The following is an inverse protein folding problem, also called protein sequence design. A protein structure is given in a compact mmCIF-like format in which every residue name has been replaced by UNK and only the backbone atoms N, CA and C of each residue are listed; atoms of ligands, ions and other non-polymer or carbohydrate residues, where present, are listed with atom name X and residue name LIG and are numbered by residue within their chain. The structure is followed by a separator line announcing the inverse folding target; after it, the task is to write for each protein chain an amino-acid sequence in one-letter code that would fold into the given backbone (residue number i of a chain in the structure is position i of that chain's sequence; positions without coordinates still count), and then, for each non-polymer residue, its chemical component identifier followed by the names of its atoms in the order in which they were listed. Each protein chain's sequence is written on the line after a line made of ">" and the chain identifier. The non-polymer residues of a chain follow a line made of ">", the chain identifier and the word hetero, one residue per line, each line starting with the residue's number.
data_IF_990388846677
#
_entry.id   IF_990388846677
#
_cell.length_a   1.000
_cell.length_b   1.000
_cell.length_c   1.000
_cell.angle_alpha   90.00
_cell.angle_beta   90.00
_cell.angle_gamma   90.00
#
_symmetry.space_group_name_H-M   'P 1'
#
loop_
_entity.id
_entity.type
_entity.pdbx_description
1 polymer ?
#
# COMPACT_ATOMS: atom_id res chain seq x y z
N UNK A 1 70.64 23.59 8.91
CA UNK A 1 69.85 24.71 8.46
C UNK A 1 68.37 23.81 8.27
N UNK A 2 67.55 23.64 8.89
CA UNK A 2 66.33 22.83 8.39
C UNK A 2 65.46 23.71 8.28
N UNK A 3 65.02 23.52 6.73
CA UNK A 3 63.58 23.45 6.41
C UNK A 3 62.43 22.41 6.18
N UNK A 4 61.71 21.82 7.34
CA UNK A 4 60.39 21.39 6.64
C UNK A 4 59.44 22.14 5.89
N UNK A 5 58.91 21.41 4.62
CA UNK A 5 57.58 21.80 4.18
C UNK A 5 56.79 21.01 4.13
N UNK A 6 56.22 20.34 4.62
CA UNK A 6 55.08 19.50 5.04
C UNK A 6 53.67 20.30 4.09
N UNK A 7 53.50 19.74 3.14
CA UNK A 7 51.94 20.09 2.17
C UNK A 7 50.97 19.02 3.50
N UNK A 8 50.22 19.74 3.88
CA UNK A 8 49.29 19.67 4.92
C UNK A 8 48.03 19.48 3.71
N UNK A 9 47.55 18.15 3.36
CA UNK A 9 46.47 17.69 2.65
C UNK A 9 44.95 17.97 3.55
N UNK A 10 44.89 19.06 3.14
CA UNK A 10 43.46 19.33 3.82
C UNK A 10 42.20 19.01 3.38
N UNK A 11 41.87 17.33 4.40
CA UNK A 11 41.01 16.91 3.66
C UNK A 11 39.15 17.38 4.68
N UNK A 12 38.83 17.76 3.38
CA UNK A 12 37.27 18.61 3.86
C UNK A 12 36.53 17.13 4.48
N UNK A 13 35.80 17.33 5.60
CA UNK A 13 35.39 15.79 5.79
C UNK A 13 33.85 16.63 6.01
N UNK A 14 32.78 16.12 4.93
CA UNK A 14 31.39 16.27 4.81
C UNK A 14 30.69 15.61 5.10
N UNK A 15 30.42 16.18 6.90
CA UNK A 15 29.29 15.34 7.36
C UNK A 15 28.17 15.60 6.99
N UNK A 16 27.84 14.41 6.04
CA UNK A 16 25.96 14.85 5.75
C UNK A 16 25.26 13.81 7.03
N UNK A 17 24.62 15.09 7.96
CA UNK A 17 23.79 14.51 8.93
C UNK A 17 21.99 14.46 7.78
N UNK A 18 22.49 13.26 7.35
CA UNK A 18 20.91 12.70 6.37
C UNK A 18 19.75 12.85 7.58
N UNK A 19 19.00 13.79 7.86
CA UNK A 19 17.83 13.73 8.40
C UNK A 19 17.16 12.76 7.38
N UNK A 20 16.71 11.99 7.88
CA UNK A 20 16.16 10.72 7.64
C UNK A 20 14.62 10.61 7.12
N UNK A 21 14.43 11.48 6.20
CA UNK A 21 12.92 11.49 5.17
C UNK A 21 12.27 10.06 5.51
N UNK A 22 11.58 10.00 6.72
CA UNK A 22 10.42 8.81 7.08
C UNK A 22 9.50 9.44 5.77
N UNK A 23 9.30 8.71 4.82
CA UNK A 23 8.27 8.91 3.96
C UNK A 23 7.26 7.97 4.40
N UNK A 24 6.19 8.53 4.03
CA UNK A 24 4.88 7.87 4.57
C UNK A 24 4.52 6.38 3.29
N UNK A 25 4.47 5.23 3.94
CA UNK A 25 4.84 3.36 3.39
C UNK A 25 3.29 2.82 3.66
N UNK A 26 3.59 2.04 2.70
CA UNK A 26 2.47 1.57 2.80
C UNK A 26 3.05 -0.10 2.47
N UNK A 27 2.54 -1.08 3.70
CA UNK A 27 3.14 -2.25 4.36
C UNK A 27 2.27 -3.30 3.92
N UNK A 28 2.48 -4.33 4.57
CA UNK A 28 1.32 -5.94 4.31
C UNK A 28 -0.50 -5.66 3.96
N UNK A 29 -0.53 -6.13 3.07
CA UNK A 29 -1.79 -6.37 2.03
C UNK A 29 -2.34 -7.72 3.10
N UNK A 30 -3.55 -7.80 3.39
CA UNK A 30 -4.34 -8.45 4.50
C UNK A 30 -6.27 -8.56 3.77
N UNK A 31 -6.02 -9.42 2.96
CA UNK A 31 -7.62 -9.69 2.15
C UNK A 31 -8.07 -10.58 3.02
N UNK A 32 -9.37 -10.34 3.63
CA UNK A 32 -10.38 -10.73 4.17
C UNK A 32 -11.97 -11.20 3.35
N UNK A 33 -11.99 -10.82 2.49
CA UNK A 33 -13.18 -11.46 1.60
C UNK A 33 -12.67 -12.73 0.86
N UNK A 34 -13.52 -14.13 0.81
CA UNK A 34 -13.54 -15.24 -0.47
C UNK A 34 -13.86 -14.57 -1.92
N UNK A 35 -13.78 -15.56 -2.94
CA UNK A 35 -14.41 -15.33 -4.11
C UNK A 35 -15.61 -15.87 -3.66
N UNK A 36 -16.10 -14.80 -4.77
CA UNK A 36 -17.96 -14.46 -4.64
C UNK A 36 -18.24 -13.58 -3.30
N UNK A 37 -17.40 -13.14 -2.78
CA UNK A 37 -18.25 -11.92 -1.70
C UNK A 37 -17.62 -10.55 -2.26
N UNK A 38 -18.29 -9.81 -1.63
CA UNK A 38 -17.70 -8.43 -1.51
C UNK A 38 -16.36 -7.91 -0.88
N UNK A 39 -15.60 -7.87 -1.90
CA UNK A 39 -14.12 -7.43 -1.56
C UNK A 39 -14.03 -6.27 -0.26
N UNK A 40 -13.04 -7.48 0.44
CA UNK A 40 -12.54 -6.40 1.62
C UNK A 40 -11.34 -7.04 1.90
N UNK A 41 -10.11 -5.73 2.03
CA UNK A 41 -9.10 -5.60 2.04
C UNK A 41 -8.46 -4.49 3.43
N UNK A 42 -7.58 -5.04 3.78
CA UNK A 42 -6.57 -4.23 4.46
C UNK A 42 -4.83 -4.09 4.44
N UNK A 43 -4.66 -2.93 4.09
CA UNK A 43 -3.04 -2.47 3.77
C UNK A 43 -2.38 -2.17 4.91
N UNK A 44 -1.61 -1.89 5.57
CA UNK A 44 -0.73 -1.67 6.73
C UNK A 44 -0.06 0.19 6.22
N UNK A 45 -0.22 1.24 6.93
CA UNK A 45 0.04 2.24 6.41
C UNK A 45 1.50 2.49 7.83
N UNK A 46 2.84 3.04 7.27
CA UNK A 46 3.93 3.18 8.21
C UNK A 46 4.36 4.77 7.61
N UNK A 47 5.36 5.17 9.00
CA UNK A 47 5.50 6.09 8.83
C UNK A 47 4.90 7.35 8.81
N UNK A 48 3.42 7.31 8.97
CA UNK A 48 2.70 8.17 8.97
C UNK A 48 3.23 9.56 9.96
N UNK A 49 3.68 10.49 10.03
CA UNK A 49 3.16 11.54 11.00
C UNK A 49 1.90 12.15 11.06
N UNK A 50 1.49 12.92 12.15
CA UNK A 50 0.29 13.46 12.80
C UNK A 50 0.00 14.69 11.17
N UNK A 51 1.22 15.06 11.11
CA UNK A 51 0.92 16.50 10.00
C UNK A 51 0.60 16.09 8.53
N UNK A 52 1.24 14.61 8.05
CA UNK A 52 0.78 13.77 7.16
C UNK A 52 -0.42 13.35 7.09
N UNK A 53 -0.96 12.86 8.09
CA UNK A 53 -1.98 12.31 8.22
C UNK A 53 -3.37 13.23 8.21
N UNK A 54 -2.68 14.40 8.49
CA UNK A 54 -4.23 15.72 8.46
C UNK A 54 -4.14 15.96 7.33
N UNK A 55 -3.22 15.78 5.99
CA UNK A 55 -3.31 15.63 4.41
C UNK A 55 -3.26 14.51 3.57
N UNK A 56 -3.16 13.47 4.24
CA UNK A 56 -3.34 12.08 3.60
C UNK A 56 -4.89 11.99 2.97
N UNK A 57 -4.48 11.54 1.21
CA UNK A 57 -5.29 11.43 0.74
C UNK A 57 -5.37 10.30 0.01
N UNK A 58 -6.26 9.38 -0.35
CA UNK A 58 -5.75 8.03 -0.77
C UNK A 58 -7.13 7.79 -1.52
N UNK A 59 -6.54 7.14 -2.64
CA UNK A 59 -7.80 6.60 -3.85
C UNK A 59 -7.73 5.54 -4.69
N UNK A 60 -8.29 4.45 -4.97
CA UNK A 60 -7.67 3.39 -6.33
C UNK A 60 -7.71 4.28 -7.09
N UNK A 61 -6.42 3.73 -8.43
CA UNK A 61 -6.41 5.17 -9.67
C UNK A 61 -7.39 4.85 -10.66
N UNK A 62 -7.40 5.27 -11.76
CA UNK A 62 -8.15 5.58 -12.09
C UNK A 62 -8.00 4.65 -13.59
N UNK A 63 -8.90 4.45 -14.28
CA UNK A 63 -8.94 3.13 -15.25
C UNK A 63 -7.60 3.74 -16.81
N UNK A 64 -7.77 5.24 -16.50
CA UNK A 64 -6.56 5.20 -17.03
C UNK A 64 -5.52 5.15 -16.70
N UNK A 65 -4.77 4.87 -15.25
CA UNK A 65 -3.86 4.38 -15.05
C UNK A 65 -3.20 3.11 -14.95
N UNK A 66 -4.26 1.98 -14.63
CA UNK A 66 -3.92 0.91 -15.18
C UNK A 66 -3.80 0.86 -17.00
N UNK A 67 -4.08 1.07 -17.43
CA UNK A 67 -3.87 1.06 -19.15
C UNK A 67 -2.49 1.46 -19.35
N UNK A 68 -2.18 2.55 -18.76
CA UNK A 68 -0.50 3.18 -18.52
C UNK A 68 0.32 2.68 -18.14
N UNK A 69 -0.28 1.76 -17.27
CA UNK A 69 0.42 0.20 -16.32
C UNK A 69 0.57 -0.85 -17.13
N UNK A 70 -0.24 -1.15 -18.08
CA UNK A 70 -0.41 -2.05 -18.75
C UNK A 70 -1.52 -3.41 -17.45
N UNK A 71 -1.98 -2.79 -16.81
CA UNK A 71 -2.61 -3.88 -15.84
C UNK A 71 -3.84 -3.87 -16.32
N UNK A 72 -4.59 -4.75 -16.32
CA UNK A 72 -6.03 -5.04 -16.36
C UNK A 72 -7.09 -3.85 -15.44
N UNK A 73 -7.94 -3.24 -15.71
CA UNK A 73 -8.73 -2.45 -15.17
C UNK A 73 -10.14 -3.57 -14.56
N UNK A 74 -10.23 -4.07 -13.60
CA UNK A 74 -11.53 -5.16 -12.66
C UNK A 74 -12.53 -4.09 -12.63
N UNK A 75 -13.80 -4.42 -13.18
CA UNK A 75 -15.29 -4.15 -13.27
C UNK A 75 -15.68 -3.93 -11.39
N UNK A 76 -14.52 -4.36 -10.68
CA UNK A 76 -15.05 -4.55 -9.13
C UNK A 76 -14.79 -3.45 -8.57
N UNK A 77 -13.50 -2.60 -9.26
CA UNK A 77 -12.85 -1.55 -8.51
C UNK A 77 -13.74 -0.29 -9.29
N UNK A 78 -14.58 -0.21 -10.16
CA UNK A 78 -15.62 1.15 -9.91
C UNK A 78 -16.43 1.07 -8.71
N UNK A 79 -16.51 -0.03 -7.93
CA UNK A 79 -17.52 -0.68 -7.00
C UNK A 79 -16.70 -0.13 -6.40
N UNK A 80 -15.24 0.19 -6.14
CA UNK A 80 -14.62 0.16 -4.94
C UNK A 80 -14.38 1.19 -4.19
N UNK A 81 -13.86 1.65 -2.97
CA UNK A 81 -13.31 2.65 -2.20
C UNK A 81 -12.37 2.44 -0.90
N UNK A 82 -11.53 3.78 -0.86
CA UNK A 82 -10.41 3.18 0.65
C UNK A 82 -10.69 4.00 1.14
N UNK A 83 -10.78 3.40 2.61
CA UNK A 83 -10.88 4.50 3.36
C UNK A 83 -9.82 4.63 4.69
N UNK A 84 -9.56 5.30 5.17
CA UNK A 84 -8.35 5.19 6.10
C UNK A 84 -9.03 4.87 7.26
N UNK A 85 -8.43 3.96 8.12
CA UNK A 85 -8.85 3.48 9.39
C UNK A 85 -8.00 3.40 10.54
N UNK A 86 -7.77 3.52 12.01
CA UNK A 86 -7.38 2.85 13.06
C UNK A 86 -7.55 1.36 13.35
N UNK A 87 -7.03 0.75 13.41
CA UNK A 87 -6.84 -0.53 14.16
C UNK A 87 -5.65 -1.49 15.14
N UNK A 88 -6.11 -1.29 16.30
CA UNK A 88 -4.88 -1.66 17.73
C UNK A 88 -3.65 -0.41 17.67
N UNK A 89 -4.04 1.14 17.30
CA UNK A 89 -2.71 1.77 17.47
C UNK A 89 -2.61 2.00 16.12
N UNK A 90 -2.46 0.93 15.31
CA UNK A 90 -1.82 1.37 13.52
C UNK A 90 -3.27 2.10 12.92
N UNK A 91 -2.40 2.46 11.67
CA UNK A 91 -3.41 3.28 10.97
C UNK A 91 -3.65 2.27 9.85
N UNK A 92 -4.18 1.50 8.91
CA UNK A 92 -4.39 1.02 7.52
C UNK A 92 -5.51 1.63 6.74
N UNK A 93 -5.34 1.07 5.32
CA UNK A 93 -6.01 1.44 4.09
C UNK A 93 -7.12 0.28 4.37
N UNK A 94 -8.49 0.39 4.18
CA UNK A 94 -9.20 0.04 3.89
C UNK A 94 -9.79 -0.49 2.76
N UNK A 95 -9.95 -1.19 1.87
CA UNK A 95 -10.50 -1.32 0.64
C UNK A 95 -11.37 -2.21 0.68
N UNK A 96 -12.82 -1.61 0.35
CA UNK A 96 -14.12 -2.26 0.08
C UNK A 96 -14.81 -1.96 -1.11
N UNK A 97 -15.41 -3.09 -1.57
CA UNK A 97 -16.44 -3.29 -2.68
C UNK A 97 -17.60 -2.99 -2.10
N UNK A 98 -18.88 -2.81 -2.80
CA UNK A 98 -20.54 -3.15 -2.79
C UNK A 98 -20.77 -4.25 -3.67
N UNK A 99 -19.93 -4.86 -4.66
CA UNK A 99 -20.20 -6.14 -5.31
C UNK A 99 -18.96 -6.90 -5.51
N UNK A 100 -19.62 -8.29 -5.73
CA UNK A 100 -19.04 -9.70 -5.12
C UNK A 100 -17.60 -9.75 -6.22
N UNK A 101 -16.87 -10.38 -5.75
CA UNK A 101 -15.44 -10.46 -6.46
C UNK A 101 -15.66 -11.82 -7.50
N UNK A 102 -15.60 -12.12 -8.73
CA UNK A 102 -15.39 -12.89 -9.62
C UNK A 102 -14.36 -13.47 -10.07
N UNK A 103 -13.25 -13.19 -9.96
CA UNK A 103 -11.94 -13.47 -10.50
C UNK A 103 -10.93 -13.64 -9.26
N UNK A 104 -10.17 -14.88 -9.54
CA UNK A 104 -9.30 -15.90 -8.46
C UNK A 104 -8.65 -14.14 -7.60
N UNK A 105 -8.09 -13.23 -8.30
CA UNK A 105 -7.34 -12.12 -7.87
C UNK A 105 -7.43 -10.76 -8.52
N UNK A 106 -7.06 -9.75 -8.28
CA UNK A 106 -7.71 -8.25 -8.88
C UNK A 106 -6.64 -7.40 -7.87
N UNK A 107 -6.12 -6.99 -9.04
CA UNK A 107 -4.68 -6.29 -9.00
C UNK A 107 -5.39 -4.63 -8.35
N UNK A 108 -4.62 -3.95 -7.55
CA UNK A 108 -5.30 -2.71 -7.16
C UNK A 108 -4.07 -1.49 -6.73
N UNK A 109 -4.47 -0.58 -8.02
CA UNK A 109 -2.85 0.44 -7.71
C UNK A 109 -3.80 1.42 -6.56
N UNK A 110 -3.12 1.54 -5.75
CA UNK A 110 -3.18 2.76 -5.16
C UNK A 110 -2.46 4.08 -4.59
N UNK A 111 -3.08 5.15 -4.96
CA UNK A 111 -2.75 6.41 -5.02
C UNK A 111 -2.77 7.14 -3.61
N UNK A 112 -1.83 7.35 -3.34
CA UNK A 112 -1.41 8.52 -1.76
C UNK A 112 -1.08 9.59 -2.53
N UNK A 113 -1.59 10.54 -2.05
CA UNK A 113 -0.45 12.34 -1.75
C UNK A 113 -0.91 12.66 -0.29
N UNK A 114 -0.07 13.39 0.39
CA UNK A 114 0.19 13.97 1.49
C UNK A 114 0.99 15.53 1.53
N UNK A 115 1.10 16.19 2.35
CA UNK A 115 1.73 17.54 2.16
C UNK A 115 3.36 17.30 1.63
N UNK A 116 3.99 16.43 1.88
CA UNK A 116 5.60 16.15 1.53
C UNK A 116 5.68 15.10 0.80
N UNK A 117 4.26 14.82 -0.19
CA UNK A 117 5.25 14.01 -1.18
C UNK A 117 3.64 13.18 -1.58
N UNK A 118 3.85 12.09 -2.49
CA UNK A 118 3.02 11.26 -3.59
C UNK A 118 3.86 9.92 -3.36
N UNK A 119 2.68 8.54 -3.27
CA UNK A 119 3.03 7.16 -3.77
C UNK A 119 1.83 6.98 -4.25
N UNK A 120 2.10 5.52 -5.46
CA UNK A 120 1.31 5.11 -6.04
C UNK A 120 2.32 3.74 -5.60
N UNK A 121 1.66 3.08 -5.60
CA UNK A 121 1.97 1.08 -5.17
C UNK A 121 0.38 -0.05 -5.88
N UNK A 122 1.40 -0.74 -6.20
CA UNK A 122 0.12 -1.90 -7.11
C UNK A 122 0.60 -2.85 -6.19
N UNK A 123 -0.99 -3.68 -5.57
CA UNK A 123 -1.20 -4.83 -4.93
C UNK A 123 -1.68 -5.82 -5.65
N UNK A 124 -1.59 -6.90 -5.85
CA UNK A 124 -2.50 -8.28 -6.18
C UNK A 124 -3.47 -8.96 -4.91
N UNK A 125 -4.60 -8.80 -4.74
CA UNK A 125 -5.21 -9.32 -3.91
C UNK A 125 -5.80 -10.63 -4.50
N UNK A 126 -5.29 -11.69 -3.39
CA UNK A 126 -5.97 -13.28 -3.58
C UNK A 126 -7.19 -13.51 -3.11
N UNK A 127 -7.97 -14.50 -3.69
CA UNK A 127 -9.44 -14.58 -3.04
C UNK A 127 -9.18 -15.98 -3.13
N UNK A 128 -9.08 -16.67 -1.86
CA UNK A 128 -9.66 -17.98 -1.62
C UNK A 128 -10.93 -18.96 -2.44
N UNK A 129 -11.32 -19.66 -3.24
CA UNK A 129 -12.19 -20.38 -3.45
C UNK A 129 -13.27 -20.57 -2.42
N UNK A 130 -14.78 -20.45 -2.71
CA UNK A 130 -15.57 -20.89 -1.48
C UNK A 130 -14.83 -21.98 -1.21
N UNK A 131 -15.49 -23.00 -0.20
CA UNK A 131 -15.26 -24.05 0.65
C UNK A 131 -16.59 -24.41 0.19
N UNK A 132 -15.97 -25.89 0.04
CA UNK A 132 -17.50 -26.91 -0.59
C UNK A 132 -18.14 -27.04 0.91
N UNK A 133 -19.51 -27.08 1.08
CA UNK A 133 -19.73 -27.77 2.06
C UNK A 133 -19.25 -28.96 2.38
N UNK A 134 -19.26 -29.48 3.51
CA UNK A 134 -18.32 -31.19 3.99
C UNK A 134 -19.51 -31.47 4.01
N UNK A 135 -19.69 -32.98 2.71
CA UNK A 135 -21.33 -33.50 3.14
C UNK A 135 -21.13 -34.02 4.41
N UNK A 136 -22.69 -33.81 5.07
CA UNK A 136 -22.96 -34.56 6.40
C UNK A 136 -22.88 -35.80 6.35
N UNK A 137 -22.56 -36.54 7.57
CA UNK A 137 -22.48 -37.66 7.40
C UNK A 137 -23.44 -38.39 6.94
N UNK A 138 -23.50 -39.60 6.32
CA UNK A 138 -24.97 -39.89 5.96
C UNK A 138 -24.70 -41.10 7.58
N UNK A 139 -26.10 -40.85 8.36
CA UNK A 139 -26.55 -41.67 9.36
C UNK A 139 -27.00 -42.52 8.62
N UNK A 140 -26.30 -44.07 8.38
CA UNK A 140 -26.81 -45.43 8.43
C UNK A 140 -26.91 -46.10 9.34
#
# INVERSE_FOLDING_TARGET
>A
MGLVRHHVALAAALLVLGSGAQAVGLGRLNVQSALGEAMRAEIDVSSLTAEEAATLKVRIAPPDAYRSSGVEYNPVLASSQVQIARRDGRTVLRVVSDRAVQEPFVDVILELTWSSGRLVREYTLLFDPPSLPKPAPVVT
#
